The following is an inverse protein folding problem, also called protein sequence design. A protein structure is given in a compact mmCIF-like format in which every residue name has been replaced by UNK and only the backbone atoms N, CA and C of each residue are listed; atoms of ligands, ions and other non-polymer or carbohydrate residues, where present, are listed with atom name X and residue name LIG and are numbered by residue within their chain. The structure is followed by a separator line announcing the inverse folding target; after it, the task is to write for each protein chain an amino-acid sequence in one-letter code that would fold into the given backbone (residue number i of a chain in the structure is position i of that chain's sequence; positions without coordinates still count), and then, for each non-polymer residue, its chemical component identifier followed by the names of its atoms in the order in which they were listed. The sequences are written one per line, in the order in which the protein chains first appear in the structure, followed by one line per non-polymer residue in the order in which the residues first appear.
data_IF_993450861601
#
_entry.id   IF_993450861601
#
_cell.length_a   1.000
_cell.length_b   1.000
_cell.length_c   1.000
_cell.angle_alpha   90.00
_cell.angle_beta   90.00
_cell.angle_gamma   90.00
#
_symmetry.space_group_name_H-M   'P 1'
#
loop_
_entity.id
_entity.type
_entity.pdbx_description
1 polymer ?
#
# COMPACT_ATOMS: atom_id res chain seq x y z
N UNK A 1 -41.26 -35.95 -11.68
CA UNK A 1 -39.90 -35.91 -12.02
C UNK A 1 -39.30 -34.54 -12.58
N UNK A 2 -37.95 -33.84 -12.86
CA UNK A 2 -37.41 -32.24 -13.12
C UNK A 2 -37.44 -33.17 -14.40
N UNK A 3 -38.04 -31.94 -15.22
CA UNK A 3 -38.54 -31.84 -16.16
C UNK A 3 -37.39 -30.46 -17.11
N UNK A 4 -36.93 -30.21 -18.49
CA UNK A 4 -36.14 -29.44 -18.94
C UNK A 4 -36.90 -27.93 -18.78
N UNK A 5 -36.42 -27.17 -18.35
CA UNK A 5 -37.30 -25.63 -17.83
C UNK A 5 -37.38 -25.12 -19.16
N UNK A 6 -38.68 -24.85 -19.66
CA UNK A 6 -39.21 -24.25 -21.47
C UNK A 6 -38.34 -22.76 -20.87
N UNK A 7 -37.91 -22.18 -22.30
CA UNK A 7 -37.15 -20.86 -22.25
C UNK A 7 -35.58 -20.98 -21.76
N UNK A 8 -35.21 -21.87 -21.11
CA UNK A 8 -33.55 -22.05 -20.53
C UNK A 8 -32.89 -22.43 -21.26
N UNK A 9 -31.60 -22.34 -20.71
CA UNK A 9 -30.81 -22.88 -21.37
C UNK A 9 -30.87 -24.60 -20.81
N UNK A 10 -29.67 -25.35 -21.44
CA UNK A 10 -29.28 -26.60 -20.72
C UNK A 10 -28.76 -26.42 -19.27
N UNK A 11 -29.17 -27.28 -18.43
CA UNK A 11 -28.90 -27.32 -16.84
C UNK A 11 -29.80 -26.97 -16.37
N UNK A 12 -31.22 -26.27 -16.96
CA UNK A 12 -32.05 -25.74 -15.78
C UNK A 12 -33.80 -27.07 -16.08
N UNK A 13 -33.81 -26.75 -14.76
CA UNK A 13 -34.81 -28.05 -14.77
C UNK A 13 -36.28 -27.90 -13.94
N UNK A 14 -37.05 -27.69 -14.38
CA UNK A 14 -38.48 -27.54 -13.49
C UNK A 14 -39.09 -28.63 -12.73
N UNK A 15 -39.64 -28.55 -11.58
CA UNK A 15 -40.30 -29.84 -11.17
C UNK A 15 -41.56 -29.87 -11.45
N UNK A 16 -42.66 -29.07 -11.39
CA UNK A 16 -43.81 -28.50 -11.70
C UNK A 16 -44.26 -27.73 -11.62
N UNK A 17 -45.97 -27.73 -12.65
CA UNK A 17 -47.00 -26.15 -12.21
C UNK A 17 -47.21 -25.74 -10.89
N UNK A 18 -47.12 -27.78 -9.94
CA UNK A 18 -48.14 -26.68 -8.69
C UNK A 18 -46.99 -26.34 -7.99
N UNK A 19 -45.49 -26.58 -7.90
CA UNK A 19 -44.55 -26.15 -7.18
C UNK A 19 -43.14 -25.82 -8.23
N UNK A 20 -43.10 -24.27 -8.30
CA UNK A 20 -42.60 -23.66 -9.27
C UNK A 20 -41.07 -23.16 -8.93
N UNK A 21 -40.30 -24.40 -8.36
CA UNK A 21 -39.30 -25.03 -8.46
C UNK A 21 -38.35 -25.16 -9.57
N UNK A 22 -37.36 -24.28 -9.68
CA UNK A 22 -36.40 -24.99 -10.81
C UNK A 22 -34.79 -25.48 -10.18
N UNK A 23 -34.49 -26.37 -11.09
CA UNK A 23 -33.04 -26.83 -9.79
C UNK A 23 -31.95 -26.69 -10.84
N UNK A 24 -30.68 -26.02 -10.56
CA UNK A 24 -29.89 -25.75 -11.82
C UNK A 24 -28.20 -26.68 -11.55
N UNK A 25 -27.95 -27.47 -12.36
CA UNK A 25 -27.65 -28.00 -12.91
C UNK A 25 -25.97 -27.57 -13.08
N UNK A 26 -25.16 -27.28 -12.19
CA UNK A 26 -23.95 -26.31 -12.31
C UNK A 26 -22.74 -27.02 -13.48
N UNK A 27 -22.78 -28.59 -13.48
CA UNK A 27 -21.95 -28.73 -14.69
C UNK A 27 -22.56 -29.23 -15.86
N UNK A 28 -24.00 -28.92 -16.03
CA UNK A 28 -24.41 -29.32 -17.63
C UNK A 28 -24.47 -27.62 -18.14
N UNK A 29 -24.66 -26.96 -17.48
CA UNK A 29 -24.42 -25.34 -18.01
C UNK A 29 -23.32 -25.15 -19.24
N UNK A 30 -24.01 -24.18 -20.42
CA UNK A 30 -23.42 -24.24 -21.26
C UNK A 30 -21.56 -23.60 -21.12
N UNK A 31 -20.64 -23.58 -21.91
CA UNK A 31 -19.84 -22.14 -21.55
C UNK A 31 -19.79 -21.10 -22.16
N UNK A 32 -20.56 -20.40 -21.45
CA UNK A 32 -20.95 -18.92 -22.32
C UNK A 32 -20.49 -17.92 -21.23
N UNK A 33 -20.25 -16.57 -21.71
CA UNK A 33 -20.14 -15.68 -20.69
C UNK A 33 -20.67 -15.18 -19.94
N UNK A 34 -22.72 -15.91 -20.12
CA UNK A 34 -23.13 -15.36 -19.11
C UNK A 34 -23.60 -16.68 -17.81
N UNK A 35 -22.97 -17.72 -18.17
CA UNK A 35 -22.86 -19.11 -17.07
C UNK A 35 -21.75 -18.74 -15.91
N UNK A 36 -21.27 -17.93 -16.42
CA UNK A 36 -19.51 -17.59 -16.06
C UNK A 36 -19.41 -17.72 -14.77
N UNK A 37 -20.37 -17.25 -13.79
CA UNK A 37 -20.59 -16.91 -12.43
C UNK A 37 -21.28 -18.30 -11.66
N UNK A 38 -22.08 -18.73 -11.92
CA UNK A 38 -22.21 -19.91 -11.77
C UNK A 38 -21.45 -21.37 -11.83
N UNK A 39 -20.99 -20.97 -13.24
CA UNK A 39 -19.92 -22.06 -12.94
C UNK A 39 -18.94 -22.29 -12.28
N UNK A 40 -18.30 -21.48 -11.88
CA UNK A 40 -17.31 -20.47 -10.64
C UNK A 40 -17.68 -21.67 -9.55
N UNK A 41 -18.87 -22.14 -9.21
CA UNK A 41 -19.55 -21.99 -7.97
C UNK A 41 -19.41 -24.04 -8.61
N UNK A 42 -19.42 -24.06 -9.18
CA UNK A 42 -19.46 -25.99 -9.44
C UNK A 42 -18.05 -26.55 -8.79
N UNK A 43 -17.83 -27.56 -8.82
CA UNK A 43 -16.85 -28.60 -8.46
C UNK A 43 -15.90 -29.62 -9.44
N UNK A 44 -15.98 -29.32 -10.25
CA UNK A 44 -15.14 -30.32 -11.55
C UNK A 44 -15.38 -29.41 -12.49
N UNK A 45 -14.72 -29.98 -13.75
CA UNK A 45 -13.62 -29.49 -14.49
C UNK A 45 -14.92 -28.04 -15.16
N UNK A 46 -16.37 -28.15 -14.62
CA UNK A 46 -17.15 -26.98 -15.59
C UNK A 46 -16.53 -25.93 -14.70
N UNK A 47 -15.82 -26.07 -13.60
CA UNK A 47 -15.08 -24.65 -12.94
C UNK A 47 -13.79 -24.33 -14.06
N UNK A 48 -12.89 -25.27 -13.93
CA UNK A 48 -11.86 -24.97 -14.98
C UNK A 48 -12.36 -24.30 -16.60
N UNK A 49 -13.21 -24.54 -16.81
CA UNK A 49 -13.39 -24.19 -17.89
C UNK A 49 -14.09 -22.57 -17.95
N UNK A 50 -14.71 -22.47 -16.32
CA UNK A 50 -14.79 -21.24 -16.20
C UNK A 50 -14.24 -20.55 -15.58
N UNK A 51 -13.02 -21.02 -15.27
CA UNK A 51 -12.10 -19.71 -14.71
C UNK A 51 -11.29 -19.64 -16.11
N UNK A 52 -10.97 -20.79 -17.39
CA UNK A 52 -10.52 -20.10 -18.34
C UNK A 52 -11.59 -19.14 -19.16
N UNK A 53 -12.57 -19.47 -19.19
CA UNK A 53 -13.58 -18.04 -19.78
C UNK A 53 -13.69 -16.90 -19.79
N UNK A 54 -13.51 -16.72 -18.17
CA UNK A 54 -13.28 -15.93 -17.34
C UNK A 54 -11.60 -15.13 -17.47
N UNK A 55 -10.73 -16.16 -17.30
CA UNK A 55 -9.25 -15.70 -18.02
C UNK A 55 -9.24 -14.99 -19.03
N UNK A 56 -9.46 -15.24 -20.08
CA UNK A 56 -10.09 -15.10 -21.76
C UNK A 56 -10.44 -13.30 -21.48
N UNK A 57 -11.44 -12.96 -20.81
CA UNK A 57 -11.80 -12.08 -20.81
C UNK A 57 -11.67 -11.01 -19.54
N UNK A 58 -10.55 -10.91 -19.26
CA UNK A 58 -9.57 -10.01 -18.17
C UNK A 58 -9.52 -8.52 -19.21
N UNK A 59 -9.02 -8.78 -20.39
CA UNK A 59 -8.60 -7.78 -21.13
C UNK A 59 -9.93 -6.81 -21.35
N UNK A 60 -11.07 -7.56 -21.56
CA UNK A 60 -12.24 -6.64 -22.16
C UNK A 60 -12.94 -5.76 -20.91
N UNK A 61 -12.91 -6.38 -19.34
CA UNK A 61 -13.11 -5.83 -18.16
C UNK A 61 -12.21 -4.62 -18.02
N UNK A 62 -13.14 -3.99 -17.55
CA UNK A 62 -12.24 -2.50 -17.13
C UNK A 62 -11.61 -3.32 -15.43
N UNK A 63 -10.56 -3.20 -15.08
CA UNK A 63 -9.61 -4.18 -13.88
C UNK A 63 -9.89 -5.21 -14.25
N UNK A 64 -10.47 -6.18 -15.35
CA UNK A 64 -10.65 -7.66 -15.35
C UNK A 64 -9.77 -8.54 -14.69
N UNK A 65 -8.24 -7.95 -15.20
CA UNK A 65 -6.97 -8.52 -14.54
C UNK A 65 -6.96 -9.02 -12.91
N UNK A 66 -7.55 -7.63 -12.32
CA UNK A 66 -7.24 -7.58 -10.74
C UNK A 66 -8.93 -8.27 -9.91
N UNK A 67 -9.50 -8.49 -10.84
CA UNK A 67 -10.93 -8.97 -10.23
C UNK A 67 -10.90 -10.61 -10.36
N UNK A 68 -10.30 -11.23 -11.70
CA UNK A 68 -10.21 -12.22 -11.87
C UNK A 68 -8.97 -12.94 -10.21
N UNK A 69 -7.97 -12.09 -10.28
CA UNK A 69 -7.19 -12.73 -8.76
C UNK A 69 -8.40 -12.59 -7.60
N UNK A 70 -8.85 -11.85 -7.67
CA UNK A 70 -9.74 -11.57 -6.02
C UNK A 70 -10.74 -13.10 -6.48
N UNK A 71 -11.35 -13.01 -7.48
CA UNK A 71 -11.74 -14.00 -7.30
C UNK A 71 -11.37 -15.80 -7.32
N UNK A 72 -10.19 -15.76 -7.75
CA UNK A 72 -8.92 -16.42 -7.80
C UNK A 72 -8.63 -17.31 -6.15
N UNK A 73 -8.38 -16.23 -5.94
CA UNK A 73 -8.22 -16.00 -4.24
C UNK A 73 -9.24 -16.25 -3.64
N UNK A 74 -10.45 -15.81 -3.64
CA UNK A 74 -11.27 -15.89 -2.89
C UNK A 74 -12.05 -17.46 -3.25
N UNK A 75 -11.64 -18.22 -4.08
CA UNK A 75 -11.86 -19.49 -4.38
C UNK A 75 -11.27 -20.23 -3.67
N UNK A 76 -10.06 -20.23 -3.20
CA UNK A 76 -8.59 -20.79 -3.00
C UNK A 76 -8.99 -20.61 -1.61
N UNK A 77 -9.61 -19.18 -0.85
CA UNK A 77 -9.64 -19.19 0.67
C UNK A 77 -11.02 -19.87 1.29
N UNK A 78 -12.24 -19.51 0.00
CA UNK A 78 -13.04 -19.83 0.46
C UNK A 78 -12.89 -21.76 0.54
N UNK A 79 -12.53 -22.39 -0.48
CA UNK A 79 -12.58 -24.08 -0.67
C UNK A 79 -11.02 -24.83 -0.52
N UNK A 80 -10.51 -24.07 0.78
CA UNK A 80 -9.10 -24.94 0.95
C UNK A 80 -9.49 -25.87 2.80
N UNK A 81 -11.15 -26.21 2.56
CA UNK A 81 -11.03 -26.99 3.30
C UNK A 81 -11.67 -28.72 3.00
N UNK A 82 -11.44 -28.84 1.72
CA UNK A 82 -11.32 -30.35 0.95
C UNK A 82 -11.45 -30.61 -0.54
N UNK A 83 -10.85 -29.95 -1.71
CA UNK A 83 -9.96 -30.26 -2.73
C UNK A 83 -8.68 -30.23 -2.77
N UNK A 84 -8.55 -31.41 -3.30
CA UNK A 84 -6.72 -32.32 -4.08
C UNK A 84 -7.53 -31.67 -5.55
N UNK A 85 -6.29 -30.74 -5.94
CA UNK A 85 -6.45 -30.27 -7.54
C UNK A 85 -5.44 -31.33 -7.93
N UNK A 86 -5.78 -31.68 -8.79
CA UNK A 86 -5.06 -32.71 -10.17
C UNK A 86 -4.42 -31.55 -10.77
N UNK A 87 -3.08 -32.18 -11.33
CA UNK A 87 -1.56 -31.06 -12.03
C UNK A 87 -1.91 -30.39 -13.31
N UNK A 88 -3.30 -30.89 -14.01
CA UNK A 88 -3.48 -30.27 -15.23
C UNK A 88 -4.65 -29.00 -14.70
N UNK A 89 -5.16 -28.87 -13.41
CA UNK A 89 -5.83 -27.78 -12.91
C UNK A 89 -4.78 -26.50 -12.75
N UNK A 90 -3.59 -26.93 -12.76
CA UNK A 90 -2.77 -25.60 -12.72
C UNK A 90 -2.73 -24.67 -14.09
N UNK A 91 -3.81 -24.11 -14.12
CA UNK A 91 -4.22 -22.44 -14.61
C UNK A 91 -2.73 -22.04 -14.45
N UNK A 92 -1.73 -21.73 -15.17
CA UNK A 92 -0.61 -21.12 -15.21
C UNK A 92 -0.64 -19.92 -13.94
N UNK A 93 -0.51 -20.44 -12.93
CA UNK A 93 -0.65 -19.61 -11.75
C UNK A 93 0.87 -19.03 -11.81
N UNK A 94 1.79 -19.81 -12.20
CA UNK A 94 3.10 -19.25 -11.70
C UNK A 94 3.54 -17.49 -12.46
N UNK A 95 2.66 -17.62 -13.62
CA UNK A 95 2.62 -16.22 -13.71
C UNK A 95 1.68 -15.19 -13.34
N UNK A 96 0.89 -15.84 -12.72
CA UNK A 96 -0.07 -14.97 -11.56
C UNK A 96 0.72 -14.29 -10.35
N UNK A 97 1.02 -15.88 -9.71
CA UNK A 97 1.72 -15.73 -8.54
C UNK A 97 2.97 -14.99 -8.65
N UNK A 98 4.07 -15.17 -9.72
CA UNK A 98 4.91 -14.08 -9.99
C UNK A 98 4.65 -12.45 -10.17
N UNK A 99 3.67 -12.12 -11.29
CA UNK A 99 3.43 -10.67 -11.05
C UNK A 99 2.72 -10.49 -9.56
N UNK A 100 1.94 -11.25 -8.68
CA UNK A 100 1.65 -10.97 -7.33
C UNK A 100 2.94 -10.77 -6.26
N UNK A 101 3.66 -11.61 -6.29
CA UNK A 101 4.83 -10.99 -5.83
C UNK A 101 5.82 -9.75 -6.02
N UNK A 102 5.96 -10.01 -7.63
CA UNK A 102 6.30 -8.13 -7.83
C UNK A 102 5.58 -7.14 -7.62
N UNK A 103 4.40 -7.44 -7.06
CA UNK A 103 3.55 -6.34 -7.02
C UNK A 103 3.45 -6.04 -5.59
N UNK A 104 3.37 -7.02 -4.54
CA UNK A 104 3.59 -6.83 -3.18
C UNK A 104 4.79 -6.46 -2.85
N UNK A 105 6.32 -6.99 -3.45
CA UNK A 105 7.68 -6.58 -3.49
C UNK A 105 7.71 -5.09 -3.65
N UNK A 106 6.99 -4.65 -4.56
CA UNK A 106 6.98 -3.11 -5.44
C UNK A 106 6.53 -2.20 -4.25
N UNK A 107 5.25 -2.44 -4.05
CA UNK A 107 4.33 -1.56 -3.11
C UNK A 107 5.16 -2.17 -1.19
N UNK A 108 6.03 -2.81 -0.95
CA UNK A 108 6.73 -3.28 0.31
C UNK A 108 7.79 -1.98 -0.03
N UNK A 109 8.24 -2.06 -1.06
CA UNK A 109 9.76 -1.33 -1.00
C UNK A 109 9.30 0.14 -1.20
N UNK A 110 8.12 0.69 -1.77
CA UNK A 110 7.74 1.89 -1.93
C UNK A 110 7.48 2.36 -0.94
N UNK A 111 6.51 1.52 0.36
CA UNK A 111 6.06 1.78 1.15
C UNK A 111 6.78 1.92 2.46
N UNK A 112 8.13 1.35 2.54
CA UNK A 112 9.11 0.96 3.16
C UNK A 112 10.31 2.69 3.09
N UNK A 113 10.22 3.06 1.55
CA UNK A 113 11.44 4.07 1.36
C UNK A 113 10.12 5.49 1.28
N UNK A 114 8.89 4.96 1.53
CA UNK A 114 8.58 6.56 2.10
C UNK A 114 8.73 6.57 3.29
N UNK A 115 8.37 5.78 4.12
CA UNK A 115 8.12 5.49 5.89
C UNK A 115 9.48 5.97 6.03
N UNK A 116 10.79 5.51 5.61
CA UNK A 116 11.95 5.70 5.80
C UNK A 116 12.79 7.48 5.63
N UNK A 117 11.96 7.37 4.54
CA UNK A 117 12.20 9.11 4.24
C UNK A 117 11.36 10.13 5.00
N UNK A 118 9.97 9.68 4.94
CA UNK A 118 9.73 10.87 6.24
C UNK A 118 9.91 10.76 7.71
N UNK A 119 10.34 9.43 8.18
CA UNK A 119 10.82 9.47 9.43
C UNK A 119 12.19 9.83 9.81
N UNK A 120 13.02 9.86 8.89
CA UNK A 120 14.22 10.61 8.32
C UNK A 120 13.92 12.21 9.06
N UNK A 121 12.71 12.84 7.70
CA UNK A 121 13.02 14.04 7.76
C UNK A 121 12.52 14.85 9.23
N UNK A 122 11.26 13.83 9.28
CA UNK A 122 11.06 14.40 11.09
C UNK A 122 11.73 13.71 11.84
N UNK A 123 12.65 12.85 11.90
CA UNK A 123 13.73 12.77 13.11
C UNK A 123 14.58 13.90 13.36
N UNK A 124 15.01 14.50 12.18
CA UNK A 124 16.20 15.38 11.44
C UNK A 124 15.67 16.56 12.31
N UNK A 125 14.51 17.02 11.73
CA UNK A 125 13.84 18.56 12.43
C UNK A 125 13.41 18.36 13.59
N UNK A 126 13.52 17.27 14.63
CA UNK A 126 12.84 17.14 15.78
C UNK A 126 14.00 17.27 16.41
N UNK A 127 14.94 16.76 16.36
CA UNK A 127 16.84 16.66 16.54
C UNK A 127 17.05 17.81 16.70
N UNK A 128 17.29 18.73 15.46
CA UNK A 128 17.58 19.76 15.50
C UNK A 128 16.69 21.06 16.12
N UNK A 129 15.95 20.73 16.34
CA UNK A 129 14.89 22.17 17.20
C UNK A 129 15.14 21.75 18.81
N UNK A 130 15.48 20.63 18.93
CA UNK A 130 15.54 20.10 20.49
C UNK A 130 17.18 20.08 20.48
N UNK A 131 17.97 20.20 19.86
CA UNK A 131 19.98 20.53 20.26
C UNK A 131 19.61 21.85 19.94
N UNK A 132 18.68 22.90 19.33
CA UNK A 132 18.90 24.37 19.01
C UNK A 132 18.35 25.10 20.75
N UNK A 133 17.29 24.67 20.96
CA UNK A 133 16.60 25.21 22.13
C UNK A 133 17.55 25.75 23.27
N UNK A 134 18.33 24.55 23.90
CA UNK A 134 19.57 24.90 24.95
C UNK A 134 20.57 26.22 24.32
N UNK A 135 20.69 26.21 23.18
CA UNK A 135 22.18 27.02 22.78
C UNK A 135 21.17 28.65 22.56
N UNK A 136 19.90 28.87 21.77
CA UNK A 136 19.48 30.09 22.11
C UNK A 136 18.74 30.36 23.40
N UNK A 137 18.78 29.77 24.40
CA UNK A 137 18.49 29.99 25.95
C UNK A 137 19.87 30.33 26.23
N UNK A 138 21.17 30.09 26.15
CA UNK A 138 22.41 30.55 26.10
C UNK A 138 22.73 31.65 26.04
N UNK A 139 22.42 31.99 24.37
CA UNK A 139 22.54 32.85 23.99
C UNK A 139 21.83 34.29 24.35
N UNK A 140 20.38 34.17 24.93
CA UNK A 140 19.66 35.24 25.37
C UNK A 140 19.96 35.36 26.75
N UNK A 141 20.57 34.06 27.68
CA UNK A 141 20.99 34.66 29.42
C UNK A 141 22.01 35.26 28.98
N UNK A 142 23.03 35.20 28.28
CA UNK A 142 24.50 35.64 28.09
C UNK A 142 24.47 36.91 27.71
N UNK A 143 23.40 37.49 27.22
CA UNK A 143 22.56 38.81 26.08
C UNK A 143 22.68 39.35 27.23
N UNK A 144 21.48 38.97 28.22
CA UNK A 144 20.49 39.25 29.43
C UNK A 144 19.56 40.05 28.45
N UNK A 145 18.86 39.77 27.24
CA UNK A 145 17.96 39.89 26.20
C UNK A 145 17.38 38.95 25.74
N UNK A 146 15.87 39.23 25.27
CA UNK A 146 15.69 37.87 23.86
C UNK A 146 16.43 38.20 22.78
N UNK A 147 16.38 36.78 21.84
CA UNK A 147 16.82 37.34 20.92
C UNK A 147 15.87 37.50 19.89
N UNK A 148 15.84 38.12 18.63
CA UNK A 148 15.67 38.52 17.58
C UNK A 148 15.31 37.33 16.31
N UNK A 149 14.05 37.43 16.19
CA UNK A 149 14.51 36.46 14.59
C UNK A 149 15.47 36.17 13.77
N UNK A 150 16.36 37.60 13.24
CA UNK A 150 17.14 37.98 12.91
C UNK A 150 18.49 36.51 13.17
N UNK A 151 18.46 37.12 14.70
CA UNK A 151 19.43 36.54 15.16
C UNK A 151 19.19 35.10 15.44
N UNK A 152 18.16 34.81 15.36
CA UNK A 152 17.95 33.12 16.10
C UNK A 152 17.89 32.56 14.37
N UNK A 153 17.96 33.46 12.82
CA UNK A 153 18.28 32.46 11.54
C UNK A 153 19.94 32.72 11.67
N UNK A 154 20.36 34.02 12.03
CA UNK A 154 21.77 33.68 12.10
C UNK A 154 22.59 32.70 12.66
N UNK A 155 21.91 32.70 14.05
CA UNK A 155 22.60 30.98 15.23
C UNK A 155 22.40 29.72 14.40
N UNK A 156 20.89 29.56 13.70
CA UNK A 156 20.76 28.41 12.72
C UNK A 156 21.71 27.75 11.39
N UNK A 157 21.91 29.59 10.70
CA UNK A 157 22.98 28.90 9.59
C UNK A 157 23.75 28.53 10.03
N UNK A 158 25.27 29.40 11.49
CA UNK A 158 25.97 29.09 12.12
C UNK A 158 26.17 27.68 12.61
N UNK A 159 25.05 27.24 13.24
CA UNK A 159 24.77 25.87 13.81
C UNK A 159 25.25 24.85 12.55
N UNK A 160 25.05 24.95 11.13
CA UNK A 160 25.29 24.13 10.20
C UNK A 160 26.42 24.50 9.59
N UNK A 161 26.83 25.21 10.26
CA UNK A 161 28.54 26.13 9.35
C UNK A 161 29.15 25.51 10.16
N UNK A 162 29.30 25.79 11.42
CA UNK A 162 30.38 25.81 12.16
C UNK A 162 30.56 24.67 13.50
N UNK A 163 28.86 24.33 13.80
CA UNK A 163 28.42 22.99 14.30
C UNK A 163 28.61 23.98 16.38
N UNK A 164 27.82 22.82 16.70
CA UNK A 164 27.30 22.95 18.45
C UNK A 164 28.21 23.52 19.27
N UNK A 165 29.83 22.82 19.37
CA UNK A 165 30.29 23.23 19.95
C UNK A 165 30.96 24.35 19.82
N UNK A 166 31.56 24.96 18.62
CA UNK A 166 32.07 26.71 18.19
C UNK A 166 31.26 27.40 18.62
N UNK A 167 29.71 27.22 18.54
CA UNK A 167 28.62 27.70 19.08
C UNK A 167 28.60 27.93 20.50
N UNK A 168 28.86 26.85 21.42
CA UNK A 168 29.01 26.93 22.92
C UNK A 168 30.55 27.79 23.12
N UNK A 169 31.56 27.54 22.42
CA UNK A 169 32.85 28.09 22.83
C UNK A 169 32.49 29.85 23.22
N UNK A 170 31.87 30.31 21.44
CA UNK A 170 31.52 31.34 21.34
C UNK A 170 30.49 32.38 22.27
N UNK A 171 29.65 31.34 23.39
CA UNK A 171 28.52 31.61 24.06
C UNK A 171 29.59 31.88 25.42
N UNK A 172 30.70 31.06 25.72
CA UNK A 172 31.61 31.34 26.76
C UNK A 172 32.21 31.82 27.11
N UNK A 173 33.28 31.85 25.54
CA UNK A 173 34.34 33.24 25.68
C UNK A 173 34.30 34.59 25.48
N UNK A 174 33.11 34.96 24.60
CA UNK A 174 32.75 35.93 23.85
C UNK A 174 32.42 37.21 25.09
N UNK A 175 32.86 38.27 25.48
CA UNK A 175 31.89 39.55 26.22
C UNK A 175 30.52 39.92 25.67
N UNK A 176 29.78 40.27 26.47
CA UNK A 176 28.37 40.61 26.24
C UNK A 176 28.37 41.31 24.55
N UNK A 177 29.19 42.50 24.41
CA UNK A 177 29.43 43.69 23.51
C UNK A 177 30.12 42.29 21.94
N UNK A 178 31.13 41.56 22.22
CA UNK A 178 31.60 41.27 21.29
C UNK A 178 30.59 39.71 20.98
N UNK A 179 29.97 39.19 21.71
CA UNK A 179 28.42 38.48 21.20
C UNK A 179 27.47 39.11 20.81
N UNK A 180 27.13 40.45 21.17
CA UNK A 180 26.17 41.17 19.85
C UNK A 180 26.76 41.52 19.19
N UNK A 181 28.20 41.63 18.64
CA UNK A 181 28.69 41.85 17.45
C UNK A 181 29.01 41.03 16.40
N UNK A 182 29.21 40.11 16.94
CA UNK A 182 29.31 38.57 16.20
C UNK A 182 27.89 38.09 15.62
N UNK A 183 26.94 38.31 16.47
CA UNK A 183 25.50 38.07 15.85
C UNK A 183 24.43 38.83 15.08
N UNK A 184 25.59 40.24 14.96
CA UNK A 184 25.35 41.33 13.64
C UNK A 184 25.79 41.50 12.76
N UNK A 185 26.88 40.12 12.48
CA UNK A 185 28.26 40.27 11.35
C UNK A 185 27.83 38.81 10.62
N UNK A 186 27.16 38.76 9.83
CA UNK A 186 26.91 37.74 8.70
C UNK A 186 28.29 37.02 8.37
N UNK A 187 29.47 37.57 8.56
CA UNK A 187 30.58 37.11 7.73
C UNK A 187 31.88 36.68 9.23
N UNK A 188 31.49 37.16 10.62
CA UNK A 188 32.18 36.42 11.08
C UNK A 188 32.14 34.99 12.08
N UNK A 189 33.30 34.06 12.19
CA UNK A 189 33.15 32.65 11.90
C UNK A 189 34.03 32.51 13.60
#
# INVERSE_FOLDING_TARGET
GFTPAAEWPRGFYALSEALPVTVVVLSELEDTPDTVALRLMSRSESLNRALHTLRARTAEVPQGRRLFVAAVHWIHTWRGRGLRWEEDAMLDLTETEAFLERQFAAGMQQGMQRGMQQGMQQGMQQGMQQGLAPLLRQFSRRLNRALRDDERAVITARLDALGADRLGDVVLDLSVAELAAWLADPAAS
#
